data_IF_233328258945
#
_entry.id   IF_233328258945
#
_cell.length_a   1.000
_cell.length_b   1.000
_cell.length_c   1.000
_cell.angle_alpha   90.00
_cell.angle_beta   90.00
_cell.angle_gamma   90.00
#
_symmetry.space_group_name_H-M   'P 1'
#
loop_
_entity.id
_entity.type
_entity.pdbx_description
1 polymer ?
#
# COMPACT_ATOMS: atom_id res chain seq x y z
N UNK A 1 -32.80 52.31 24.42
CA UNK A 1 -32.67 51.41 24.96
C UNK A 1 -31.47 50.68 25.00
N UNK A 2 -31.58 49.62 26.16
CA UNK A 2 -30.44 49.26 26.95
C UNK A 2 -29.71 48.40 26.48
N UNK A 3 -28.18 49.04 26.48
CA UNK A 3 -27.37 48.52 25.58
C UNK A 3 -26.84 46.93 26.04
N UNK A 4 -27.45 46.29 27.38
CA UNK A 4 -27.34 45.10 28.29
C UNK A 4 -27.74 43.92 27.42
N UNK A 5 -29.27 44.41 26.53
CA UNK A 5 -30.36 43.93 25.68
C UNK A 5 -29.64 43.44 24.51
N UNK A 6 -29.20 43.78 23.84
CA UNK A 6 -27.94 43.80 22.81
C UNK A 6 -27.18 43.05 22.98
N UNK A 7 -26.05 42.73 23.89
CA UNK A 7 -25.07 41.68 24.55
C UNK A 7 -25.69 40.26 24.45
N UNK A 8 -26.62 40.06 25.00
CA UNK A 8 -27.90 39.15 25.28
C UNK A 8 -28.02 38.43 24.15
N UNK A 9 -28.45 39.16 23.17
CA UNK A 9 -29.37 38.28 22.26
C UNK A 9 -28.20 38.55 21.09
N UNK A 10 -26.92 39.11 21.53
CA UNK A 10 -25.73 38.74 20.74
C UNK A 10 -25.34 37.42 20.88
N UNK A 11 -25.21 36.92 22.45
CA UNK A 11 -24.60 36.27 22.63
C UNK A 11 -25.93 34.52 22.11
N UNK A 12 -27.18 34.72 22.41
CA UNK A 12 -27.97 33.64 22.17
C UNK A 12 -28.20 33.16 20.98
N UNK A 13 -27.72 34.38 19.64
CA UNK A 13 -27.59 34.94 18.49
C UNK A 13 -26.33 33.84 18.19
N UNK A 14 -25.19 33.91 19.19
CA UNK A 14 -23.43 33.08 18.42
C UNK A 14 -24.32 31.55 18.74
N UNK A 15 -24.56 31.43 20.02
CA UNK A 15 -24.93 30.13 20.44
C UNK A 15 -25.90 28.80 19.13
N UNK A 16 -26.65 29.97 19.00
CA UNK A 16 -28.02 29.34 17.92
C UNK A 16 -27.00 28.99 16.55
N UNK A 17 -26.18 29.91 16.00
CA UNK A 17 -25.33 30.02 15.25
C UNK A 17 -23.84 28.70 15.15
N UNK A 18 -23.41 28.35 16.18
CA UNK A 18 -22.52 27.40 16.64
C UNK A 18 -22.94 25.93 16.58
N UNK A 19 -24.45 25.89 16.63
CA UNK A 19 -24.97 24.50 16.72
C UNK A 19 -25.68 24.51 15.72
N UNK A 20 -26.34 25.84 14.87
CA UNK A 20 -26.53 25.43 13.62
C UNK A 20 -26.07 25.21 12.40
N UNK A 21 -24.67 25.37 12.37
CA UNK A 21 -23.62 25.20 11.33
C UNK A 21 -22.14 24.53 11.86
N UNK A 22 -22.83 23.99 13.04
CA UNK A 22 -21.40 22.72 13.52
C UNK A 22 -21.52 21.12 12.24
N UNK A 23 -20.12 21.95 11.71
CA UNK A 23 -19.99 20.78 10.59
C UNK A 23 -20.53 19.02 11.17
N UNK A 24 -21.12 18.37 10.80
CA UNK A 24 -21.20 16.73 11.53
C UNK A 24 -19.73 16.52 11.86
N UNK A 25 -20.18 15.69 12.74
CA UNK A 25 -18.20 15.57 13.59
C UNK A 25 -18.58 14.00 12.77
N UNK A 26 -17.46 14.36 11.97
CA UNK A 26 -16.69 13.76 11.23
C UNK A 26 -16.81 12.17 12.01
N UNK A 27 -17.25 11.10 11.60
CA UNK A 27 -17.71 9.97 12.04
C UNK A 27 -15.95 9.47 12.18
N UNK A 28 -15.67 9.34 13.50
CA UNK A 28 -14.51 8.44 13.88
C UNK A 28 -14.32 7.58 13.38
N UNK A 29 -12.78 7.31 12.47
CA UNK A 29 -12.74 6.22 12.23
C UNK A 29 -12.93 5.27 13.06
N UNK A 30 -13.37 4.01 12.44
CA UNK A 30 -13.79 2.99 13.53
C UNK A 30 -12.30 2.13 13.36
N UNK A 31 -11.50 2.68 14.72
CA UNK A 31 -10.43 1.84 14.82
C UNK A 31 -10.42 0.08 14.66
N UNK A 32 -10.36 -0.49 13.30
CA UNK A 32 -10.81 -1.75 12.92
C UNK A 32 -9.50 -2.44 13.92
N UNK A 33 -9.87 -3.25 15.35
CA UNK A 33 -8.31 -3.57 16.01
C UNK A 33 -7.63 -4.45 14.55
N UNK A 34 -5.93 -4.32 15.18
CA UNK A 34 -5.60 -4.77 14.09
C UNK A 34 -5.46 -6.54 13.77
N UNK A 35 -5.96 -7.12 13.95
CA UNK A 35 -6.23 -8.77 14.15
C UNK A 35 -7.57 -8.82 12.86
N UNK A 36 -7.77 -7.92 11.93
CA UNK A 36 -8.58 -8.14 10.86
C UNK A 36 -10.03 -8.59 10.92
N UNK A 37 -10.48 -8.96 12.18
CA UNK A 37 -11.80 -9.14 12.30
C UNK A 37 -12.99 -8.17 11.54
N UNK A 38 -12.61 -7.49 11.31
CA UNK A 38 -13.88 -6.85 10.32
C UNK A 38 -13.72 -7.11 9.25
N UNK A 39 -12.70 -7.79 8.25
CA UNK A 39 -12.75 -7.88 6.84
C UNK A 39 -12.69 -9.65 6.69
N UNK A 40 -13.29 -9.91 7.27
CA UNK A 40 -14.49 -11.75 7.25
C UNK A 40 -12.80 -12.49 7.92
N UNK A 41 -13.94 -13.71 7.77
CA UNK A 41 -13.14 -14.82 8.46
C UNK A 41 -12.02 -15.64 8.10
N UNK A 42 -12.14 -14.97 6.68
CA UNK A 42 -10.52 -15.41 6.28
C UNK A 42 -9.42 -14.53 6.21
N UNK A 43 -9.60 -13.30 6.90
CA UNK A 43 -8.70 -12.20 6.86
C UNK A 43 -7.45 -12.99 7.68
N UNK A 44 -7.38 -13.46 8.20
CA UNK A 44 -6.25 -14.21 9.24
C UNK A 44 -4.90 -14.55 8.46
N UNK A 45 -6.11 -15.73 7.38
CA UNK A 45 -4.95 -16.24 6.45
C UNK A 45 -4.44 -15.34 5.52
N UNK A 46 -5.17 -14.24 5.22
CA UNK A 46 -4.45 -13.03 4.10
C UNK A 46 -3.49 -12.55 5.19
N UNK A 47 -3.48 -12.42 6.19
CA UNK A 47 -1.86 -11.76 6.95
C UNK A 47 -1.27 -12.66 7.24
N UNK A 48 -0.91 -13.46 7.72
CA UNK A 48 0.11 -14.57 7.32
C UNK A 48 0.19 -14.64 5.90
N UNK A 49 -0.45 -15.07 4.79
CA UNK A 49 -0.36 -14.76 3.82
C UNK A 49 0.99 -13.57 2.78
N UNK A 50 0.58 -12.15 3.61
CA UNK A 50 1.24 -11.22 3.42
C UNK A 50 2.64 -11.13 3.75
N UNK A 51 2.25 -11.69 5.40
CA UNK A 51 3.70 -12.15 5.88
C UNK A 51 5.04 -13.14 4.79
N UNK A 52 4.48 -14.10 4.14
CA UNK A 52 5.06 -15.51 3.65
C UNK A 52 5.56 -14.54 2.22
N UNK A 53 4.61 -13.55 1.61
CA UNK A 53 4.83 -12.95 0.56
C UNK A 53 6.11 -12.21 0.69
N UNK A 54 5.63 -11.27 1.54
CA UNK A 54 7.57 -10.63 2.28
C UNK A 54 8.92 -11.19 2.53
N UNK A 55 8.52 -12.53 3.17
CA UNK A 55 9.22 -13.35 3.07
C UNK A 55 10.17 -13.84 1.78
N UNK A 56 8.89 -13.98 1.03
CA UNK A 56 9.62 -14.65 -0.56
C UNK A 56 10.09 -13.78 -0.99
N UNK A 57 9.43 -12.85 -1.57
CA UNK A 57 10.38 -11.29 -2.04
C UNK A 57 11.79 -10.83 -1.73
N UNK A 58 11.80 -10.89 -0.06
CA UNK A 58 12.85 -10.45 0.51
C UNK A 58 13.83 -11.49 -0.03
N UNK A 59 13.63 -12.87 0.25
CA UNK A 59 14.67 -13.58 -0.18
C UNK A 59 15.28 -13.68 -2.19
N UNK A 60 14.01 -13.28 -2.77
CA UNK A 60 14.41 -13.20 -4.12
C UNK A 60 15.65 -11.99 -3.94
N UNK A 61 15.20 -11.36 -3.62
CA UNK A 61 16.21 -9.74 -3.33
C UNK A 61 17.02 -10.19 -2.53
N UNK A 62 17.52 -10.81 -2.14
CA UNK A 62 18.61 -11.00 -1.04
C UNK A 62 19.70 -11.82 -2.10
N UNK A 63 18.93 -12.40 -3.06
CA UNK A 63 20.30 -13.59 -3.73
C UNK A 63 21.05 -13.25 -4.43
N UNK A 64 22.27 -13.43 -4.64
CA UNK A 64 23.53 -13.18 -5.11
C UNK A 64 23.20 -12.46 -6.62
N UNK A 65 23.31 -10.93 -6.94
CA UNK A 65 23.33 -10.06 -7.81
C UNK A 65 24.11 -10.79 -8.96
N UNK A 66 24.98 -11.75 -9.41
CA UNK A 66 25.11 -12.65 -10.23
C UNK A 66 24.40 -13.39 -10.87
N UNK A 67 23.43 -14.06 -10.16
CA UNK A 67 23.10 -15.11 -10.34
C UNK A 67 21.23 -14.39 -11.10
N UNK A 68 20.76 -13.30 -11.30
CA UNK A 68 19.18 -12.70 -11.13
C UNK A 68 19.38 -12.34 -13.08
N UNK A 69 20.88 -12.73 -13.49
CA UNK A 69 20.32 -12.88 -15.50
C UNK A 69 20.20 -14.36 -16.20
N UNK A 70 20.42 -15.05 -15.33
CA UNK A 70 20.57 -17.00 -16.07
C UNK A 70 19.75 -17.94 -15.04
N UNK A 71 19.40 -19.00 -15.33
CA UNK A 71 18.32 -20.62 -14.86
C UNK A 71 17.96 -20.20 -13.83
N UNK A 72 17.94 -20.96 -12.87
CA UNK A 72 16.83 -20.97 -11.90
C UNK A 72 17.13 -19.79 -11.00
N UNK A 73 17.90 -19.14 -10.72
CA UNK A 73 18.01 -18.51 -9.78
C UNK A 73 17.67 -17.21 -10.30
N UNK A 74 17.32 -16.54 -11.58
CA UNK A 74 16.67 -15.74 -12.54
C UNK A 74 15.13 -15.66 -12.05
N UNK A 75 14.78 -17.49 -12.31
CA UNK A 75 13.57 -17.22 -12.74
C UNK A 75 12.97 -17.03 -10.96
N UNK A 76 13.67 -17.84 -9.84
CA UNK A 76 13.06 -17.53 -8.65
C UNK A 76 13.23 -15.87 -8.01
N UNK A 77 14.13 -14.96 -8.97
CA UNK A 77 14.78 -13.82 -8.51
C UNK A 77 12.70 -13.10 -8.91
N UNK A 78 12.86 -13.39 -10.14
CA UNK A 78 11.24 -12.63 -10.99
C UNK A 78 10.24 -13.26 -10.45
N UNK A 79 10.11 -14.64 -10.11
CA UNK A 79 8.80 -15.49 -9.47
C UNK A 79 8.64 -14.85 -7.75
N UNK A 80 9.73 -14.53 -7.19
CA UNK A 80 9.29 -13.83 -5.89
C UNK A 80 8.72 -12.40 -6.02
N UNK A 81 9.50 -11.63 -6.81
CA UNK A 81 9.06 -10.40 -7.03
C UNK A 81 7.41 -10.28 -7.35
N UNK A 82 7.26 -11.47 -8.80
CA UNK A 82 6.05 -11.88 -8.98
C UNK A 82 4.76 -11.62 -8.23
N UNK A 83 4.76 -12.32 -7.78
CA UNK A 83 4.07 -13.06 -6.14
C UNK A 83 3.83 -12.02 -4.87
N UNK A 84 4.59 -11.51 -4.73
CA UNK A 84 4.72 -10.53 -4.06
C UNK A 84 3.97 -8.90 -4.54
N UNK A 85 4.26 -8.46 -6.17
CA UNK A 85 3.27 -7.58 -6.54
C UNK A 85 2.15 -8.20 -6.84
N UNK A 86 2.07 -9.19 -7.14
CA UNK A 86 0.76 -9.74 -7.93
C UNK A 86 -0.16 -9.86 -7.08
N UNK A 87 0.18 -9.89 -5.79
CA UNK A 87 -0.83 -10.35 -4.05
C UNK A 87 -1.03 -8.88 -3.65
N UNK A 88 -0.06 -7.97 -3.67
CA UNK A 88 -0.21 -6.51 -3.25
C UNK A 88 -1.06 -5.83 -4.37
N UNK A 89 -1.37 -5.81 -5.60
CA UNK A 89 -1.71 -5.30 -6.62
C UNK A 89 -3.16 -5.66 -6.34
N UNK A 90 -3.10 -7.10 -5.68
CA UNK A 90 -4.52 -7.54 -6.18
C UNK A 90 -5.72 -7.18 -4.79
N UNK A 91 -5.30 -7.45 -4.15
CA UNK A 91 -5.75 -6.93 -2.77
C UNK A 91 -6.18 -5.06 -2.76
N UNK A 92 -5.15 -4.95 -3.37
CA UNK A 92 -5.39 -3.21 -3.41
C UNK A 92 -6.67 -3.07 -3.69
N UNK A 93 -6.62 -3.46 -5.06
CA UNK A 93 -7.99 -3.72 -6.21
C UNK A 93 -9.06 -3.86 -5.20
N UNK A 94 -8.91 -5.18 -4.84
CA UNK A 94 -10.12 -5.92 -4.40
C UNK A 94 -10.61 -5.60 -2.80
N UNK A 95 -9.99 -5.23 -2.06
CA UNK A 95 -10.53 -4.97 -0.62
C UNK A 95 -11.12 -3.37 -0.87
N UNK A 96 -11.07 -2.37 -1.85
CA UNK A 96 -11.86 -1.32 -1.89
C UNK A 96 -13.13 -2.08 -2.70
N UNK A 97 -13.22 -2.76 -3.10
CA UNK A 97 -14.46 -3.34 -3.88
C UNK A 97 -15.16 -4.38 -2.77
N UNK A 98 -15.40 -4.88 -2.19
CA UNK A 98 -15.52 -5.85 -1.02
C UNK A 98 -15.97 -4.84 -0.11
N UNK A 99 -15.38 -3.84 1.08
CA UNK A 99 -15.29 -3.36 1.62
C UNK A 99 -15.55 -1.59 2.16
N UNK A 100 -15.21 -1.24 0.61
CA UNK A 100 -15.76 0.19 0.29
C UNK A 100 -14.44 1.13 0.70
N UNK A 101 -14.28 1.94 1.37
CA UNK A 101 -13.29 3.04 1.70
C UNK A 101 -12.70 2.85 2.60
N UNK A 102 -13.20 2.16 3.50
CA UNK A 102 -12.91 1.75 5.34
C UNK A 102 -11.81 0.07 4.82
N UNK A 103 -12.86 -0.52 3.81
CA UNK A 103 -11.14 -1.67 2.60
C UNK A 103 -9.80 -0.89 2.07
N UNK A 104 -10.22 0.04 1.49
CA UNK A 104 -9.25 0.57 1.10
C UNK A 104 -7.72 1.27 1.49
N UNK A 105 -8.65 1.64 3.06
CA UNK A 105 -7.59 2.27 4.33
C UNK A 105 -7.06 1.42 4.72
N UNK A 106 -7.98 0.32 5.03
CA UNK A 106 -7.17 -1.20 5.82
C UNK A 106 -5.92 -1.54 5.14
N UNK A 107 -6.24 -1.80 3.90
CA UNK A 107 -5.20 -2.52 2.61
C UNK A 107 -3.78 -1.99 2.46
N UNK A 108 -4.04 -0.45 2.09
CA UNK A 108 -2.82 0.56 2.11
C UNK A 108 -2.28 0.46 3.63
N UNK A 109 -2.98 0.29 4.67
CA UNK A 109 -2.02 0.48 5.92
C UNK A 109 -1.09 -1.28 6.04
N UNK A 110 -1.72 -2.11 5.84
CA UNK A 110 -1.08 -3.59 5.55
C UNK A 110 -0.29 -3.68 4.68
N UNK A 111 -0.07 -3.24 3.49
CA UNK A 111 1.06 -2.65 2.58
C UNK A 111 1.93 -1.53 2.43
N UNK A 112 1.75 -0.93 4.00
CA UNK A 112 3.02 0.20 4.24
C UNK A 112 3.88 -0.05 5.51
N UNK A 113 4.10 -1.43 5.09
CA UNK A 113 5.07 -1.76 6.61
C UNK A 113 6.43 -1.47 5.98
N UNK A 114 7.81 -1.19 7.60
CA UNK A 114 8.97 -0.59 6.71
C UNK A 114 9.27 -1.78 6.25
N UNK A 115 9.19 -3.56 6.05
CA UNK A 115 9.43 -4.15 5.02
C UNK A 115 8.78 -3.68 3.53
N UNK A 116 7.68 -3.68 3.22
CA UNK A 116 7.31 -3.51 2.42
C UNK A 116 8.31 -2.00 1.33
N UNK A 117 8.86 -1.12 2.29
CA UNK A 117 8.98 0.23 1.74
C UNK A 117 10.82 -0.35 1.72
N UNK A 118 11.40 -1.74 2.42
CA UNK A 118 12.47 -2.11 2.41
C UNK A 118 12.71 -3.09 0.67
N UNK A 119 11.40 -3.73 0.52
CA UNK A 119 11.55 -4.14 -0.53
C UNK A 119 11.29 -3.59 -2.18
N UNK A 120 10.58 -2.25 -1.59
CA UNK A 120 10.34 -0.90 -2.70
C UNK A 120 11.99 -0.59 -3.33
N UNK A 121 12.44 -0.09 -1.96
CA UNK A 121 13.62 0.17 -2.16
C UNK A 121 15.43 -0.75 -3.12
N UNK A 122 14.89 -1.85 -2.97
CA UNK A 122 15.82 -2.49 -3.31
C UNK A 122 15.01 -3.41 -4.67
N UNK A 123 13.59 -3.31 -4.91
CA UNK A 123 13.42 -3.61 -6.14
C UNK A 123 14.09 -2.44 -7.56
N UNK A 124 13.54 -0.96 -6.72
CA UNK A 124 14.26 0.00 -7.35
C UNK A 124 15.77 0.39 -8.09
N UNK A 125 16.10 -0.50 -6.79
CA UNK A 125 17.66 -0.63 -7.24
C UNK A 125 18.06 -1.36 -7.88
N UNK A 126 17.57 -2.63 -7.99
CA UNK A 126 17.48 -3.50 -9.02
C UNK A 126 17.40 -3.53 -10.35
N UNK A 127 16.02 -2.51 -10.66
CA UNK A 127 15.57 -2.04 -11.72
C UNK A 127 16.54 -1.24 -12.51
N UNK A 128 17.23 -0.28 -11.64
CA UNK A 128 17.96 0.57 -12.28
C UNK A 128 19.63 0.19 -12.28
N UNK A 129 20.02 -1.03 -11.98
CA UNK A 129 21.11 -1.57 -12.44
C UNK A 129 20.92 -2.82 -13.49
N UNK A 130 19.80 -2.55 -14.37
CA UNK A 130 19.33 -3.60 -15.44
C UNK A 130 19.10 -4.99 -14.83
N UNK A 131 18.23 -5.31 -14.16
CA UNK A 131 18.37 -6.43 -13.61
C UNK A 131 16.97 -7.56 -14.07
N UNK A 132 15.79 -6.47 -13.84
CA UNK A 132 14.58 -6.87 -14.64
C UNK A 132 13.93 -5.63 -15.69
N UNK A 133 12.91 -5.74 -16.35
CA UNK A 133 12.15 -5.07 -17.01
C UNK A 133 10.35 -4.96 -15.91
N UNK A 134 9.68 -4.01 -16.40
CA UNK A 134 8.64 -4.44 -15.81
C UNK A 134 7.55 -5.76 -16.91
N UNK A 135 7.87 -5.69 -17.77
CA UNK A 135 7.35 -6.86 -18.81
C UNK A 135 8.04 -7.93 -18.49
N UNK A 136 8.74 -8.29 -17.71
CA UNK A 136 9.45 -9.98 -16.63
C UNK A 136 8.22 -10.15 -16.20
N UNK A 137 7.31 -9.76 -15.61
CA UNK A 137 6.34 -10.14 -14.51
C UNK A 137 4.93 -10.40 -15.46
N UNK A 138 4.36 -11.09 -14.25
CA UNK A 138 2.52 -11.06 -14.94
C UNK A 138 1.76 -9.99 -15.42
N UNK A 139 0.42 -9.83 -15.72
CA UNK A 139 -0.10 -8.35 -16.15
C UNK A 139 -0.42 -8.08 -14.96
N UNK A 140 -0.61 -8.46 -13.73
CA UNK A 140 -1.17 -7.82 -12.30
C UNK A 140 -0.14 -7.21 -11.64
N UNK A 141 1.00 -7.91 -11.25
CA UNK A 141 2.42 -7.54 -10.72
C UNK A 141 3.43 -6.51 -11.88
N UNK A 142 3.29 -6.86 -12.83
CA UNK A 142 3.33 -5.65 -13.69
C UNK A 142 3.00 -4.51 -13.81
N UNK A 143 1.68 -3.77 -13.23
CA UNK A 143 1.53 -2.81 -13.41
C UNK A 143 1.80 -1.98 -11.78
N UNK A 144 2.11 -2.75 -11.10
CA UNK A 144 2.57 -2.52 -9.78
C UNK A 144 4.14 -2.05 -9.69
N UNK A 145 4.71 -3.35 -10.57
CA UNK A 145 6.00 -2.57 -10.05
C UNK A 145 6.50 -1.19 -11.46
N UNK A 146 5.50 -1.44 -12.51
CA UNK A 146 6.14 0.27 -13.40
C UNK A 146 5.70 1.36 -12.45
N UNK A 147 4.59 1.48 -11.76
CA UNK A 147 4.47 1.98 -10.67
C UNK A 147 5.43 2.56 -9.79
N UNK A 148 5.96 1.58 -9.21
CA UNK A 148 6.90 1.44 -8.11
C UNK A 148 8.41 1.99 -8.85
N UNK A 149 9.14 1.46 -10.08
CA UNK A 149 9.92 2.07 -10.72
C UNK A 149 9.65 3.24 -11.80
N UNK A 150 8.44 3.81 -11.37
CA UNK A 150 8.12 5.48 -12.16
C UNK A 150 9.28 6.19 -11.51
N UNK A 151 10.04 7.00 -13.14
CA UNK A 151 11.15 7.84 -12.34
C UNK A 151 12.50 7.19 -12.55
N UNK A 152 12.35 6.24 -11.80
CA UNK A 152 13.78 5.78 -12.41
C UNK A 152 14.27 5.64 -13.67
N UNK A 153 15.86 5.41 -13.58
CA UNK A 153 16.32 5.19 -15.25
C UNK A 153 17.07 4.32 -14.87
N UNK A 154 17.25 3.57 -16.16
CA UNK A 154 18.44 2.10 -15.85
C UNK A 154 19.03 2.95 -16.27
N UNK A 155 20.09 2.49 -15.05
CA UNK A 155 21.60 3.01 -15.37
C UNK A 155 22.77 1.96 -15.56
N UNK A 156 22.41 0.64 -14.97
CA UNK A 156 23.13 -0.59 -15.41
C UNK A 156 22.87 -1.30 -16.55
N UNK A 157 23.48 -2.36 -16.84
CA UNK A 157 23.50 -3.11 -17.71
C UNK A 157 23.59 -4.75 -17.52
N UNK A 158 22.91 -4.68 -16.21
CA UNK A 158 23.86 -6.37 -15.86
C UNK A 158 22.92 -7.25 -16.07
N UNK A 159 22.08 -7.30 -17.00
CA UNK A 159 21.45 -8.47 -17.87
C UNK A 159 21.41 -8.28 -19.26
N UNK A 160 22.07 -7.25 -19.86
CA UNK A 160 22.23 -7.40 -21.09
C UNK A 160 23.20 -8.06 -22.36
N UNK A 161 24.06 -9.50 -21.27
CA UNK A 161 25.22 -10.02 -21.70
C UNK A 161 24.51 -11.36 -22.07
#
# INVERSE_FOLDING_TARGET
>A
MNRIWFVIWAIVAWQVAVWAFAPEPKARPQVFAGDGKGYGDTEKYAVESRISQRRGAMAALELPWSGRCIGDTRKHFIEGLNEYYYHRQNQTERYPEIFGPAGADYIAKQWSTGEDKRIERLTQEAYVRGYFKPSDFNGVASKLIAIVVKGERVTGHACAG
#
